data_IF_929751739768
#
_entry.id   IF_929751739768
#
_cell.length_a   1.000
_cell.length_b   1.000
_cell.length_c   1.000
_cell.angle_alpha   90.00
_cell.angle_beta   90.00
_cell.angle_gamma   90.00
#
_symmetry.space_group_name_H-M   'P 1'
#
loop_
_entity.id
_entity.type
_entity.pdbx_description
1 polymer ?
#
# COMPACT_ATOMS: atom_id res chain seq x y z
N UNK A 1 -18.16 -29.63 3.58
CA UNK A 1 -17.75 -28.52 4.34
C UNK A 1 -17.53 -27.39 3.29
N UNK A 2 -18.14 -26.37 2.64
CA UNK A 2 -18.05 -25.98 1.55
C UNK A 2 -17.27 -24.84 2.28
N UNK A 3 -15.84 -24.63 1.72
CA UNK A 3 -14.69 -23.93 1.63
C UNK A 3 -15.03 -22.27 1.22
N UNK A 4 -15.94 -21.44 1.90
CA UNK A 4 -16.31 -20.52 1.45
C UNK A 4 -15.10 -19.84 1.17
N UNK A 5 -14.98 -19.17 -0.62
CA UNK A 5 -14.11 -18.27 -1.19
C UNK A 5 -13.80 -17.36 -0.10
N UNK A 6 -13.41 -17.18 0.61
CA UNK A 6 -12.30 -15.54 1.19
C UNK A 6 -12.08 -14.90 0.08
N UNK A 7 -12.35 -14.03 -0.58
CA UNK A 7 -11.38 -13.43 -1.52
C UNK A 7 -11.07 -12.12 -1.05
N UNK A 8 -9.58 -12.59 -0.81
CA UNK A 8 -8.28 -11.75 -0.34
C UNK A 8 -8.73 -10.06 -0.51
N UNK A 9 -8.24 -9.38 0.61
CA UNK A 9 -8.98 -8.16 0.33
C UNK A 9 -7.80 -7.50 -0.17
N UNK A 10 -7.25 -7.10 -1.22
CA UNK A 10 -6.29 -6.24 -1.97
C UNK A 10 -5.83 -4.76 -1.57
N UNK A 11 -5.05 -4.82 -0.98
CA UNK A 11 -4.40 -3.41 -0.60
C UNK A 11 -2.86 -3.06 -1.17
N UNK A 12 -3.23 -1.61 -2.13
CA UNK A 12 -1.91 -1.00 -2.68
C UNK A 12 -1.37 -0.36 -1.32
N UNK A 13 -0.34 -0.78 -1.18
CA UNK A 13 0.48 0.09 -0.01
C UNK A 13 1.61 0.80 -1.04
N UNK A 14 1.46 2.40 -0.57
CA UNK A 14 2.14 3.38 -1.14
C UNK A 14 2.50 4.92 0.05
N UNK A 15 4.35 3.93 0.48
CA UNK A 15 4.42 4.22 1.53
C UNK A 15 5.38 5.26 1.14
N UNK A 16 5.97 6.51 0.23
CA UNK A 16 6.29 8.05 -0.10
C UNK A 16 7.18 7.49 0.35
N UNK A 17 7.72 9.17 0.94
CA UNK A 17 8.48 9.90 1.30
C UNK A 17 8.89 10.08 2.70
N UNK A 18 9.41 10.03 3.54
CA UNK A 18 9.99 10.85 4.85
C UNK A 18 9.76 9.58 6.13
N UNK A 19 9.39 9.59 6.34
CA UNK A 19 8.35 8.84 7.88
C UNK A 19 7.86 7.94 7.40
N UNK A 20 7.42 7.99 6.31
CA UNK A 20 6.20 7.08 5.22
C UNK A 20 6.44 5.84 5.39
N UNK A 21 7.15 5.43 4.50
CA UNK A 21 8.08 3.61 4.76
C UNK A 21 7.74 3.14 6.50
N UNK A 22 7.96 4.01 7.35
CA UNK A 22 8.37 3.49 8.91
C UNK A 22 7.10 3.25 9.13
N UNK A 23 6.11 3.97 9.09
CA UNK A 23 4.27 3.98 9.86
C UNK A 23 3.82 3.23 8.91
N UNK A 24 3.90 3.04 7.98
CA UNK A 24 3.13 2.18 6.86
C UNK A 24 3.79 0.52 7.41
N UNK A 25 5.04 0.28 7.15
CA UNK A 25 5.22 -1.00 7.63
C UNK A 25 4.87 -1.50 9.25
N UNK A 26 4.57 -0.20 10.04
CA UNK A 26 3.63 -0.61 11.00
C UNK A 26 2.37 -0.90 10.79
N UNK A 27 2.39 0.08 10.47
CA UNK A 27 0.46 0.16 10.33
C UNK A 27 0.31 -1.51 9.41
N UNK A 28 0.98 -2.19 8.92
CA UNK A 28 0.43 -3.48 7.70
C UNK A 28 0.49 -4.68 8.97
N UNK A 29 1.78 -4.28 10.28
CA UNK A 29 1.48 -5.35 11.00
C UNK A 29 0.71 -5.64 12.10
N UNK A 30 -0.31 -4.08 12.32
CA UNK A 30 -1.48 -3.97 12.81
C UNK A 30 -2.57 -4.50 12.02
N UNK A 31 -2.50 -4.26 10.97
CA UNK A 31 -3.26 -4.54 10.23
C UNK A 31 -3.55 -6.28 9.92
N UNK A 32 -2.51 -6.96 9.78
CA UNK A 32 -2.38 -8.66 9.95
C UNK A 32 -2.72 -8.94 10.84
N UNK A 33 -2.34 -8.30 12.17
CA UNK A 33 -2.75 -8.62 13.25
C UNK A 33 -4.19 -8.97 13.57
N UNK A 34 -5.05 -7.89 13.28
CA UNK A 34 -6.42 -7.50 12.79
C UNK A 34 -7.59 -7.94 12.78
N UNK A 35 -6.61 -8.09 10.73
CA UNK A 35 -7.22 -9.47 10.03
C UNK A 35 -7.36 -10.73 10.53
N UNK A 36 -6.20 -11.34 10.95
CA UNK A 36 -6.53 -12.35 11.66
C UNK A 36 -7.11 -13.10 12.85
N UNK A 37 -7.48 -12.06 13.70
CA UNK A 37 -8.92 -11.79 14.26
C UNK A 37 -9.85 -12.08 14.00
N UNK A 38 -10.30 -11.50 13.12
CA UNK A 38 -11.69 -11.85 11.86
C UNK A 38 -11.41 -12.80 10.80
N UNK A 39 -10.87 -13.63 10.85
CA UNK A 39 -10.82 -14.57 9.50
C UNK A 39 -10.77 -14.17 8.46
N UNK A 40 -9.94 -12.44 8.20
CA UNK A 40 -9.92 -11.63 7.33
C UNK A 40 -8.60 -12.05 6.38
N UNK A 41 -8.28 -12.22 5.21
CA UNK A 41 -7.21 -12.71 4.13
C UNK A 41 -7.05 -11.17 3.65
N UNK A 42 -5.64 -10.40 4.14
CA UNK A 42 -5.31 -9.37 3.25
C UNK A 42 -3.91 -9.74 2.41
N UNK A 43 -4.46 -9.44 0.93
CA UNK A 43 -3.09 -9.22 -0.01
C UNK A 43 -2.13 -7.94 -0.16
N UNK A 44 -1.38 -8.05 0.04
CA UNK A 44 -0.15 -6.49 0.20
C UNK A 44 0.39 -6.09 -1.31
N UNK A 45 -0.08 -5.27 -1.84
CA UNK A 45 1.13 -4.81 -3.05
C UNK A 45 1.71 -3.35 -2.76
N UNK A 46 2.73 -3.26 -2.48
CA UNK A 46 3.53 -1.94 -2.69
C UNK A 46 4.01 -1.47 -3.52
N UNK A 47 3.95 -0.70 -3.57
CA UNK A 47 4.52 0.39 -5.46
C UNK A 47 4.95 2.14 -4.80
N UNK A 48 5.76 2.46 -5.57
CA UNK A 48 6.37 3.50 -5.18
C UNK A 48 5.31 5.15 -5.44
N UNK A 49 5.47 5.99 -4.68
CA UNK A 49 4.61 6.94 -4.97
C UNK A 49 6.16 8.25 -4.43
N UNK A 50 5.36 9.99 -4.86
CA UNK A 50 5.71 10.65 -3.79
C UNK A 50 7.65 11.32 -4.78
N UNK A 51 8.33 11.80 -4.29
CA UNK A 51 9.86 12.02 -3.89
C UNK A 51 10.75 10.53 -4.71
N UNK A 52 9.81 9.51 -3.90
CA UNK A 52 10.86 8.15 -4.35
C UNK A 52 10.36 7.70 -5.58
N UNK A 53 9.26 7.79 -6.19
CA UNK A 53 9.10 7.18 -7.63
C UNK A 53 9.35 8.53 -8.52
N UNK A 54 9.65 10.14 -8.15
CA UNK A 54 10.14 10.78 -8.86
C UNK A 54 11.79 10.48 -8.97
N UNK A 55 12.77 9.97 -7.93
CA UNK A 55 13.82 9.32 -8.09
C UNK A 55 14.21 8.31 -9.03
N UNK A 56 13.28 7.91 -9.16
CA UNK A 56 13.58 5.99 -9.37
C UNK A 56 13.19 6.52 -10.74
N UNK A 57 12.09 7.28 -11.18
CA UNK A 57 11.08 7.16 -12.27
C UNK A 57 10.82 8.10 -13.28
N UNK A 58 11.30 9.50 -12.58
CA UNK A 58 10.98 10.82 -13.25
C UNK A 58 9.75 11.48 -12.69
N UNK A 59 8.21 10.68 -12.29
CA UNK A 59 7.18 10.94 -11.88
C UNK A 59 6.93 10.72 -10.81
N UNK A 60 5.87 11.68 -9.77
CA UNK A 60 5.54 11.29 -8.36
C UNK A 60 4.63 10.02 -8.38
N UNK A 61 3.36 10.15 -9.30
CA UNK A 61 3.16 9.07 -9.73
C UNK A 61 2.95 8.12 -10.96
N UNK A 62 3.43 7.02 -11.27
CA UNK A 62 3.33 6.37 -12.51
C UNK A 62 1.85 5.95 -12.72
N UNK A 63 1.55 5.77 -14.18
CA UNK A 63 0.02 5.49 -14.34
C UNK A 63 0.03 4.28 -14.21
N UNK A 64 1.37 3.11 -14.19
CA UNK A 64 0.79 1.73 -13.42
C UNK A 64 0.27 1.84 -11.96
N UNK A 65 1.17 2.41 -11.32
CA UNK A 65 0.58 2.65 -9.45
C UNK A 65 -0.60 2.87 -9.69
N UNK A 66 -1.27 4.11 -10.58
CA UNK A 66 -2.37 4.22 -10.56
C UNK A 66 -3.51 3.27 -10.63
N UNK A 67 -3.20 2.35 -12.32
CA UNK A 67 -4.02 1.40 -12.53
C UNK A 67 -3.98 0.37 -11.66
N UNK A 68 -3.03 0.41 -10.53
CA UNK A 68 -2.87 -1.16 -9.60
C UNK A 68 -3.60 -0.55 -8.59
N UNK A 69 -4.07 0.79 -8.10
CA UNK A 69 -4.78 1.36 -7.31
C UNK A 69 -6.05 0.81 -7.59
N UNK A 70 -6.61 1.63 -8.65
CA UNK A 70 -8.22 1.64 -9.60
C UNK A 70 -8.56 0.32 -9.43
N UNK A 71 -7.36 -0.96 -9.22
CA UNK A 71 -8.18 -2.50 -9.22
C UNK A 71 -8.26 -3.20 -7.59
N UNK A 72 -7.72 -2.21 -6.98
CA UNK A 72 -7.29 -2.82 -5.53
C UNK A 72 -8.52 -2.14 -4.69
N UNK A 73 -9.09 -3.08 -3.29
CA UNK A 73 -10.38 -2.50 -2.73
C UNK A 73 -10.09 -1.79 -1.77
N UNK A 74 -8.80 -1.19 -1.07
CA UNK A 74 -7.96 0.03 -0.62
C UNK A 74 -6.27 0.35 -0.81
N UNK A 75 -6.31 1.40 -0.39
CA UNK A 75 -5.14 2.37 -0.32
C UNK A 75 -4.32 2.51 1.04
N UNK A 76 -3.02 1.83 1.37
CA UNK A 76 -2.68 2.05 2.59
C UNK A 76 -1.31 3.20 2.01
N UNK A 77 -1.69 4.51 2.32
CA UNK A 77 -1.01 5.70 1.73
C UNK A 77 0.15 6.25 2.95
N UNK A 78 1.29 6.51 2.98
CA UNK A 78 1.95 6.95 3.74
C UNK A 78 2.10 8.46 3.53
N UNK A 79 3.41 9.04 3.51
CA UNK A 79 3.43 10.18 3.55
C UNK A 79 3.70 10.96 2.11
N UNK A 80 3.99 11.77 1.58
CA UNK A 80 4.98 12.43 0.15
C UNK A 80 5.51 13.69 0.96
N UNK A 81 6.31 13.98 0.11
CA UNK A 81 6.92 15.62 0.12
C UNK A 81 8.24 15.52 1.12
N UNK A 82 9.12 16.21 0.57
CA UNK A 82 10.37 16.66 1.78
C UNK A 82 11.04 17.69 0.90
N UNK A 83 12.11 18.50 1.40
CA UNK A 83 12.79 19.63 0.56
C UNK A 83 13.68 19.82 -0.46
N UNK A 84 13.48 18.34 -0.85
CA UNK A 84 14.23 17.83 -2.28
C UNK A 84 13.81 18.31 -3.37
N UNK A 85 12.26 18.43 -3.30
CA UNK A 85 11.22 18.33 -4.23
C UNK A 85 10.32 19.51 -4.04
#
# INVERSE_FOLDING_TARGET
MIVGVTTAVRIVVLPGDGIGPEVTEAARRVLDAAAGRVGMELDFVEELVGGASVDAFGVALRPQTLRLCKTADAILFGAVGGPRW
#
